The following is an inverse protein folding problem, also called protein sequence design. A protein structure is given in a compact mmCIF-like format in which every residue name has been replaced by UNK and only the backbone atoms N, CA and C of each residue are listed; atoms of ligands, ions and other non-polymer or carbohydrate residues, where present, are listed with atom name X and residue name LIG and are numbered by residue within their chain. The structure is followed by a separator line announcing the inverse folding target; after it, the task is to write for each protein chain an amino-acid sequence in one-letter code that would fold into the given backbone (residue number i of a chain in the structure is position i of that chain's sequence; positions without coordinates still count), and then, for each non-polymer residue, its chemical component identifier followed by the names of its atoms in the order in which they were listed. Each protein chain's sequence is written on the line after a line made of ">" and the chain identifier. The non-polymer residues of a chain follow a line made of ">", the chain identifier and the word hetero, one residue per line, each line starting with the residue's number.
data_IF_692594544639
#
_entry.id   IF_692594544639
#
_cell.length_a   1.000
_cell.length_b   1.000
_cell.length_c   1.000
_cell.angle_alpha   90.00
_cell.angle_beta   90.00
_cell.angle_gamma   90.00
#
_symmetry.space_group_name_H-M   'P 1'
#
loop_
_entity.id
_entity.type
_entity.pdbx_description
1 polymer ?
#
# COMPACT_ATOMS: atom_id res chain seq x y z
N UNK A 1 -28.14 20.16 28.66
CA UNK A 1 -28.23 19.11 28.24
C UNK A 1 -28.33 18.90 26.55
N UNK A 2 -27.26 19.24 26.08
CA UNK A 2 -27.29 17.91 25.09
C UNK A 2 -25.46 18.20 24.49
N UNK A 3 -24.78 17.42 25.02
CA UNK A 3 -23.62 16.87 24.93
C UNK A 3 -23.38 15.99 23.79
N UNK A 4 -22.66 17.31 22.89
CA UNK A 4 -22.59 16.84 20.95
C UNK A 4 -21.53 15.50 21.25
N UNK A 5 -21.90 14.65 20.73
CA UNK A 5 -21.81 13.45 20.24
C UNK A 5 -20.50 13.35 19.25
N UNK A 6 -19.33 13.16 19.23
CA UNK A 6 -18.09 13.32 18.16
C UNK A 6 -18.56 12.31 17.26
N UNK A 7 -18.76 13.41 16.11
CA UNK A 7 -19.26 12.57 14.80
C UNK A 7 -17.38 11.38 14.57
N UNK A 8 -18.27 10.13 14.08
CA UNK A 8 -17.55 9.20 13.54
C UNK A 8 -16.21 9.52 12.56
N UNK A 9 -17.10 10.21 11.53
CA UNK A 9 -16.42 10.65 10.41
C UNK A 9 -15.27 11.00 9.32
N UNK A 10 -14.49 10.84 10.80
CA UNK A 10 -12.81 11.81 10.70
C UNK A 10 -11.72 11.03 10.49
N UNK A 11 -11.73 10.85 9.29
CA UNK A 11 -10.36 10.31 8.71
C UNK A 11 -9.63 10.87 9.65
N UNK A 12 -8.59 10.36 10.47
CA UNK A 12 -7.52 10.90 11.08
C UNK A 12 -6.67 10.70 9.94
N UNK A 13 -5.90 12.25 9.80
CA UNK A 13 -5.04 12.57 8.19
C UNK A 13 -4.01 12.50 9.26
N UNK A 14 -3.25 11.56 9.26
CA UNK A 14 -1.36 11.65 9.91
C UNK A 14 -0.50 12.24 8.93
N UNK A 15 -0.17 13.07 9.06
CA UNK A 15 0.77 13.93 8.21
C UNK A 15 2.50 13.31 8.50
N UNK A 16 3.47 12.64 8.27
CA UNK A 16 4.59 12.67 8.23
C UNK A 16 5.44 13.19 7.37
N UNK A 17 6.34 14.48 7.55
CA UNK A 17 7.37 14.95 6.05
C UNK A 17 8.87 14.11 6.77
N UNK A 18 9.41 13.38 5.93
CA UNK A 18 10.56 13.06 5.90
C UNK A 18 11.99 14.52 4.72
N UNK A 19 12.42 15.18 5.90
CA UNK A 19 13.17 16.25 5.75
C UNK A 19 14.23 15.72 5.29
N UNK A 20 14.50 16.39 3.60
CA UNK A 20 15.58 15.68 2.59
C UNK A 20 16.95 15.37 3.33
N UNK A 21 17.60 16.86 4.14
CA UNK A 21 18.87 17.05 4.36
C UNK A 21 19.57 16.15 5.63
N UNK A 22 18.91 15.42 6.19
CA UNK A 22 20.01 14.54 6.88
C UNK A 22 19.58 13.16 7.36
N UNK A 23 18.23 12.75 7.04
CA UNK A 23 17.10 11.49 7.59
C UNK A 23 17.69 10.13 6.11
N UNK A 24 17.87 10.60 5.30
CA UNK A 24 17.97 9.56 4.34
C UNK A 24 19.12 9.00 4.20
N UNK A 25 20.54 9.76 5.33
CA UNK A 25 21.78 9.29 5.25
C UNK A 25 22.11 8.92 6.75
N UNK A 26 21.20 8.31 7.18
CA UNK A 26 21.34 7.78 8.79
C UNK A 26 20.13 7.12 9.48
N UNK A 27 19.27 7.67 9.67
CA UNK A 27 17.81 7.22 10.28
C UNK A 27 16.64 6.85 9.34
N UNK A 28 16.58 5.93 8.82
CA UNK A 28 14.94 5.37 8.36
C UNK A 28 13.95 6.37 8.66
N UNK A 29 12.75 6.79 7.52
CA UNK A 29 11.63 7.64 7.85
C UNK A 29 11.07 7.38 9.15
N UNK A 30 11.04 8.17 10.19
CA UNK A 30 10.83 7.36 11.61
C UNK A 30 9.00 8.25 11.70
N UNK A 31 8.57 7.00 12.55
CA UNK A 31 7.37 7.29 13.05
C UNK A 31 5.95 7.17 12.47
N UNK A 32 5.94 6.06 11.74
CA UNK A 32 4.34 5.73 11.78
C UNK A 32 3.21 5.61 13.04
N UNK A 33 2.32 6.67 13.02
CA UNK A 33 0.94 6.18 14.22
C UNK A 33 0.08 5.36 13.50
N UNK A 34 -0.04 4.34 15.36
CA UNK A 34 -0.79 3.52 15.27
C UNK A 34 -2.42 4.03 14.93
N UNK A 35 -3.29 4.01 13.58
CA UNK A 35 -4.41 4.58 13.60
C UNK A 35 -5.57 2.77 14.33
N UNK A 36 -6.36 3.22 14.81
CA UNK A 36 -7.37 2.33 15.40
C UNK A 36 -8.79 2.78 15.23
N UNK A 37 -9.64 1.91 14.17
CA UNK A 37 -11.02 2.46 13.82
C UNK A 37 -11.37 0.90 13.84
N UNK A 38 -12.17 1.29 15.28
CA UNK A 38 -13.52 -0.06 15.35
C UNK A 38 -14.63 -0.23 14.69
N UNK A 39 -14.81 0.49 14.14
CA UNK A 39 -16.52 1.22 13.28
C UNK A 39 -15.98 0.32 11.80
N UNK A 40 -15.04 0.72 11.15
CA UNK A 40 -14.13 0.21 10.01
C UNK A 40 -13.54 -1.52 10.01
N UNK A 41 -13.40 -1.90 10.99
CA UNK A 41 -12.90 -3.49 10.93
C UNK A 41 -11.03 -3.97 10.48
N UNK A 42 -10.55 -2.70 10.73
CA UNK A 42 -9.01 -3.24 10.53
C UNK A 42 -8.03 -1.91 11.80
N UNK A 43 -6.78 -2.44 11.92
CA UNK A 43 -5.59 -2.22 12.68
C UNK A 43 -4.31 -1.76 11.73
N UNK A 44 -3.86 -0.47 11.75
CA UNK A 44 -1.98 -0.79 11.19
C UNK A 44 -1.71 -0.43 12.51
N UNK A 45 -0.67 -1.04 12.74
CA UNK A 45 0.44 -1.02 14.00
C UNK A 45 1.71 -1.03 13.78
N UNK A 46 2.77 -0.07 14.20
CA UNK A 46 3.96 0.73 13.97
C UNK A 46 4.76 -0.47 15.14
N UNK A 47 5.14 -1.56 14.44
CA UNK A 47 6.30 -2.34 15.30
C UNK A 47 7.28 -1.93 16.12
N UNK A 48 7.94 -2.39 17.16
CA UNK A 48 9.26 -1.81 18.19
C UNK A 48 10.23 -1.56 17.45
N UNK A 49 10.38 -1.72 15.95
CA UNK A 49 11.56 -1.71 14.87
C UNK A 49 10.68 -0.46 13.92
N UNK A 50 9.96 0.06 14.38
CA UNK A 50 9.18 1.01 12.75
C UNK A 50 9.09 0.72 11.80
N UNK A 51 9.02 -0.51 11.32
CA UNK A 51 7.74 -1.37 10.05
C UNK A 51 6.55 -1.25 10.66
N UNK A 52 5.57 -1.13 9.71
CA UNK A 52 4.40 -0.72 9.67
C UNK A 52 3.21 -2.83 8.98
N UNK A 53 2.47 -2.72 10.20
CA UNK A 53 1.69 -3.85 9.52
C UNK A 53 0.10 -3.79 9.76
N UNK A 54 -0.39 -3.85 9.12
CA UNK A 54 -2.09 -3.78 9.21
C UNK A 54 -2.51 -5.10 9.28
N UNK A 55 -3.36 -4.54 10.03
CA UNK A 55 -4.54 -6.36 10.18
C UNK A 55 -5.90 -6.12 10.25
N UNK A 56 -6.70 -6.86 9.54
CA UNK A 56 -8.34 -7.00 9.50
C UNK A 56 -8.56 -7.25 10.92
N UNK A 57 -9.14 -6.58 11.32
CA UNK A 57 -10.19 -7.04 12.52
C UNK A 57 -11.38 -7.98 12.11
N UNK A 58 -11.63 -9.64 12.51
CA UNK A 58 -12.77 -9.81 11.91
C UNK A 58 -13.51 -9.95 12.91
N UNK A 59 -14.78 -10.56 12.51
CA UNK A 59 -16.57 -10.41 13.39
C UNK A 59 -15.84 -10.99 14.91
N UNK A 60 -15.45 -11.73 14.90
CA UNK A 60 -15.05 -12.53 16.33
C UNK A 60 -13.93 -11.91 17.24
N UNK A 61 -13.65 -10.69 16.62
CA UNK A 61 -12.81 -10.10 17.51
C UNK A 61 -10.91 -10.38 17.05
N UNK A 62 -10.70 -11.52 16.49
CA UNK A 62 -9.37 -11.29 15.85
C UNK A 62 -8.68 -10.71 15.55
N UNK A 63 -7.37 -10.89 15.15
CA UNK A 63 -7.20 -9.85 13.99
C UNK A 63 -6.02 -10.44 13.20
N UNK A 64 -6.33 -10.76 11.78
CA UNK A 64 -5.54 -11.39 10.27
C UNK A 64 -4.38 -10.16 10.08
N UNK A 65 -3.42 -10.62 9.92
CA UNK A 65 -2.27 -9.76 9.43
C UNK A 65 -2.62 -9.60 7.54
N UNK A 66 -2.78 -8.76 7.35
CA UNK A 66 -3.26 -8.40 5.45
C UNK A 66 -2.15 -8.08 5.02
N UNK A 67 -0.87 -7.10 5.29
CA UNK A 67 -0.04 -6.20 5.06
C UNK A 67 1.02 -5.97 6.01
N UNK A 68 2.53 -6.28 5.72
CA UNK A 68 3.57 -5.84 6.29
C UNK A 68 4.39 -5.57 5.33
N UNK A 69 5.27 -4.51 5.83
CA UNK A 69 7.01 -4.18 5.55
C UNK A 69 7.48 -5.31 5.47
N UNK A 70 8.00 -5.41 4.78
CA UNK A 70 9.62 -6.27 4.36
C UNK A 70 10.61 -6.36 5.55
N UNK A 71 11.19 -7.20 6.01
CA UNK A 71 11.39 -7.36 7.27
C UNK A 71 12.54 -8.36 7.16
N UNK A 72 13.59 -7.83 6.65
CA UNK A 72 14.93 -9.46 6.79
C UNK A 72 15.97 -9.07 7.69
N UNK A 73 16.58 -9.93 8.38
CA UNK A 73 17.48 -9.48 8.91
C UNK A 73 18.61 -9.29 8.29
N UNK A 74 18.43 -10.07 6.68
CA UNK A 74 19.26 -9.35 5.89
C UNK A 74 19.05 -9.51 4.47
N UNK A 75 18.55 -7.86 4.32
CA UNK A 75 17.71 -7.48 3.20
C UNK A 75 17.88 -5.73 3.22
N UNK A 76 17.50 -5.14 2.16
CA UNK A 76 17.26 -3.71 1.80
C UNK A 76 16.35 -3.37 2.99
N UNK A 77 16.22 -2.31 3.43
CA UNK A 77 15.41 -1.52 4.21
C UNK A 77 13.89 -1.39 3.42
N UNK A 78 12.46 -1.51 4.14
CA UNK A 78 11.59 -1.75 3.57
C UNK A 78 11.11 -0.35 2.96
N UNK A 79 12.13 0.72 3.59
CA UNK A 79 11.59 2.07 2.87
C UNK A 79 12.76 2.60 2.63
N UNK A 80 13.66 2.36 1.30
CA UNK A 80 14.43 2.93 0.77
C UNK A 80 14.40 3.93 -0.51
N UNK A 81 15.30 5.49 -0.02
CA UNK A 81 14.96 6.42 -0.88
C UNK A 81 16.69 6.96 -1.24
N UNK A 82 16.77 7.09 -1.95
CA UNK A 82 18.15 8.44 -2.60
C UNK A 82 17.86 9.28 -3.62
N UNK A 83 18.65 10.33 -3.00
CA UNK A 83 18.65 11.72 -3.08
C UNK A 83 19.05 11.60 -4.87
N UNK A 84 18.42 12.50 -5.91
CA UNK A 84 18.97 13.03 -6.86
C UNK A 84 19.44 14.06 -6.88
N UNK A 85 20.50 14.29 -6.64
CA UNK A 85 21.45 15.88 -6.55
C UNK A 85 21.42 16.55 -8.37
N UNK A 86 21.23 17.32 -8.08
CA UNK A 86 20.99 18.67 -7.49
C UNK A 86 19.73 19.11 -6.98
N UNK A 87 18.87 18.57 -6.79
CA UNK A 87 17.21 18.36 -6.61
C UNK A 87 16.98 18.26 -5.34
N UNK A 88 15.58 18.34 -4.36
CA UNK A 88 15.24 18.08 -3.16
C UNK A 88 14.45 16.92 -3.43
N UNK A 89 14.17 16.55 -4.68
CA UNK A 89 13.31 15.48 -5.00
C UNK A 89 14.09 13.71 -4.27
N UNK A 90 13.40 12.64 -4.79
CA UNK A 90 14.43 11.69 -4.33
C UNK A 90 13.51 10.44 -4.52
N UNK A 91 14.44 9.50 -5.20
CA UNK A 91 13.95 7.89 -5.75
C UNK A 91 13.32 7.36 -4.39
N UNK A 92 12.11 6.88 -4.60
CA UNK A 92 12.11 5.22 -3.37
C UNK A 92 11.06 4.53 -4.05
N UNK A 93 11.70 3.40 -3.17
CA UNK A 93 11.26 1.95 -3.18
C UNK A 93 10.65 1.45 -1.98
N UNK A 94 9.54 0.84 -1.63
CA UNK A 94 8.80 0.43 -0.64
C UNK A 94 8.58 -1.07 -0.97
N UNK A 95 8.61 -1.91 0.28
CA UNK A 95 8.82 -3.31 -0.67
C UNK A 95 7.79 -3.66 1.52
N UNK A 96 6.91 -4.32 0.51
CA UNK A 96 6.01 -5.45 1.60
C UNK A 96 6.17 -6.64 1.50
N UNK A 97 5.58 -7.85 2.21
CA UNK A 97 5.92 -8.91 2.74
C UNK A 97 4.80 -9.41 1.54
N UNK A 98 4.91 -10.67 0.73
CA UNK A 98 3.46 -11.39 0.46
C UNK A 98 2.97 -11.83 1.18
N UNK A 99 1.55 -11.44 2.15
CA UNK A 99 1.41 -12.45 3.22
C UNK A 99 -0.01 -13.01 2.58
N UNK A 100 0.58 -14.54 2.61
CA UNK A 100 -0.21 -16.00 2.04
C UNK A 100 -1.79 -15.97 3.00
N UNK A 101 -2.70 -15.79 2.34
CA UNK A 101 -3.94 -15.87 3.24
C UNK A 101 -4.67 -17.57 3.11
N UNK A 102 -4.34 -18.25 4.62
CA UNK A 102 -4.36 -19.27 4.84
C UNK A 102 -3.48 -20.31 4.05
N UNK A 103 -4.03 -21.06 3.27
CA UNK A 103 -3.05 -22.48 2.19
C UNK A 103 -2.87 -21.62 1.26
N UNK A 104 -3.82 -21.03 0.62
CA UNK A 104 -3.70 -20.34 -0.89
C UNK A 104 -2.56 -18.85 -1.13
N UNK A 105 -1.62 -18.96 -1.99
CA UNK A 105 -0.67 -18.52 -2.45
C UNK A 105 -1.51 -16.83 -2.80
N UNK A 106 -0.63 -15.49 -2.63
CA UNK A 106 -1.64 -14.22 -2.66
C UNK A 106 -1.44 -13.66 -4.20
N UNK A 107 -2.87 -13.53 -5.17
CA UNK A 107 -3.52 -13.18 -6.29
C UNK A 107 -3.69 -11.76 -5.93
N UNK A 108 -3.02 -11.24 -7.36
CA UNK A 108 -3.32 -9.71 -7.57
C UNK A 108 -4.12 -9.14 -8.60
N UNK A 109 -5.05 -8.53 -8.61
CA UNK A 109 -5.80 -7.88 -9.13
C UNK A 109 -6.29 -6.37 -9.62
N UNK A 110 -6.43 -5.99 -11.10
CA UNK A 110 -6.60 -4.77 -11.15
C UNK A 110 -4.95 -4.10 -11.97
N UNK A 111 -4.04 -3.01 -11.29
CA UNK A 111 -3.20 -2.27 -11.96
C UNK A 111 -3.49 -1.50 -12.70
N UNK A 112 -4.88 -1.63 -13.83
CA UNK A 112 -4.79 -0.86 -14.92
C UNK A 112 -5.31 -1.89 -15.91
N UNK A 113 -5.24 -1.20 -17.44
CA UNK A 113 -5.44 -2.12 -18.71
C UNK A 113 -3.70 -2.02 -18.92
N UNK A 114 -3.76 -3.68 -19.15
CA UNK A 114 -2.56 -4.24 -19.87
C UNK A 114 -2.83 -5.12 -21.03
N UNK A 115 -2.11 -5.18 -22.05
CA UNK A 115 -2.27 -6.39 -23.18
C UNK A 115 -1.22 -7.19 -22.37
N UNK A 116 -1.18 -8.07 -21.13
CA UNK A 116 0.16 -8.63 -20.58
C UNK A 116 -0.11 -9.93 -21.42
N UNK A 117 -0.65 -10.39 -22.26
CA UNK A 117 -0.87 -11.82 -23.11
C UNK A 117 -0.70 -11.72 -24.79
N UNK A 118 0.59 -11.97 -25.02
CA UNK A 118 0.64 -11.88 -26.24
C UNK A 118 0.07 -12.92 -27.03
N UNK A 119 0.14 -14.31 -26.29
CA UNK A 119 -0.10 -15.34 -27.13
C UNK A 119 -1.33 -16.14 -26.54
N UNK A 120 -2.20 -15.63 -25.35
CA UNK A 120 -3.55 -16.00 -25.64
C UNK A 120 -4.35 -14.39 -25.49
N UNK A 121 -5.63 -14.87 -26.18
CA UNK A 121 -6.56 -13.63 -25.89
C UNK A 121 -6.98 -13.35 -24.85
N UNK A 122 -6.58 -13.86 -23.66
CA UNK A 122 -7.36 -13.96 -22.57
C UNK A 122 -6.17 -13.33 -21.65
N UNK A 123 -5.78 -12.07 -21.16
CA UNK A 123 -4.92 -11.88 -20.07
C UNK A 123 -5.30 -12.33 -18.94
N UNK A 124 -3.59 -12.28 -18.07
CA UNK A 124 -3.65 -12.85 -17.15
C UNK A 124 -4.50 -11.72 -16.09
N UNK A 125 -5.79 -12.31 -15.10
CA UNK A 125 -6.35 -11.38 -14.44
C UNK A 125 -5.75 -11.40 -13.15
N UNK A 126 -5.18 -12.71 -12.60
CA UNK A 126 -4.17 -12.73 -11.62
C UNK A 126 -2.53 -12.34 -11.87
N UNK A 127 -1.83 -11.25 -11.44
CA UNK A 127 -0.81 -10.59 -12.01
C UNK A 127 0.14 -10.72 -10.34
N UNK A 128 0.05 -11.46 -10.35
CA UNK A 128 1.02 -12.45 -9.12
C UNK A 128 2.11 -12.65 -10.04
N UNK A 129 3.36 -12.24 -9.82
CA UNK A 129 4.68 -12.72 -10.70
C UNK A 129 5.19 -11.70 -11.41
N UNK A 130 3.76 -10.96 -12.07
CA UNK A 130 4.30 -9.79 -12.90
C UNK A 130 5.12 -8.45 -12.21
N UNK A 131 5.56 -7.71 -13.11
CA UNK A 131 6.59 -6.66 -13.28
C UNK A 131 5.57 -5.63 -14.04
N UNK A 132 4.80 -4.79 -13.80
CA UNK A 132 4.11 -3.57 -14.09
C UNK A 132 4.66 -2.35 -14.05
N UNK A 133 5.64 -1.22 -15.42
CA UNK A 133 6.08 -0.34 -15.20
C UNK A 133 5.00 1.26 -15.81
N UNK A 134 4.94 1.77 -14.46
CA UNK A 134 4.02 2.92 -14.53
C UNK A 134 4.74 3.58 -15.57
N UNK A 135 4.29 3.26 -16.88
CA UNK A 135 4.91 4.28 -18.08
C UNK A 135 3.20 4.02 -18.82
N UNK A 136 2.55 5.39 -19.14
CA UNK A 136 1.48 4.69 -20.49
C UNK A 136 2.23 5.23 -21.94
N UNK A 137 1.42 3.99 -22.46
CA UNK A 137 1.62 4.07 -23.84
C UNK A 137 0.56 3.56 -24.57
N UNK A 138 0.07 3.66 -26.10
CA UNK A 138 -0.83 2.55 -25.98
C UNK A 138 -1.43 1.56 -26.20
N UNK A 139 -2.06 0.81 -25.39
CA UNK A 139 -2.87 -0.22 -25.06
C UNK A 139 -2.18 -0.54 -23.64
N UNK A 140 -1.52 0.26 -22.77
CA UNK A 140 -0.76 0.01 -21.93
C UNK A 140 -1.27 1.47 -20.80
N UNK A 141 -2.13 0.79 -20.07
CA UNK A 141 -2.54 2.07 -18.76
C UNK A 141 -2.55 1.89 -17.39
N UNK A 142 -1.13 1.79 -17.24
CA UNK A 142 -1.13 1.35 -15.67
C UNK A 142 -1.85 2.40 -14.67
N UNK A 143 -2.52 1.85 -14.12
CA UNK A 143 -3.04 2.97 -13.06
C UNK A 143 -2.64 1.87 -11.50
N UNK A 144 -1.89 2.47 -10.71
CA UNK A 144 -1.52 1.66 -9.58
C UNK A 144 -2.12 1.73 -8.38
N UNK A 145 -3.50 1.32 -8.40
CA UNK A 145 -4.52 0.03 -7.65
C UNK A 145 -4.22 -1.05 -8.04
N UNK A 146 -4.78 -2.00 -6.82
CA UNK A 146 -4.81 -3.46 -6.67
C UNK A 146 -5.55 -3.46 -5.64
N UNK A 147 -5.90 -5.21 -6.09
CA UNK A 147 -6.88 -5.68 -4.73
C UNK A 147 -5.87 -6.78 -4.54
N UNK A 148 -5.62 -7.74 -3.21
CA UNK A 148 -5.25 -8.88 -3.21
C UNK A 148 -6.08 -9.71 -2.50
N UNK A 149 -6.31 -11.23 -2.57
CA UNK A 149 -7.45 -12.57 -2.52
C UNK A 149 -7.28 -11.93 -1.25
N UNK A 150 -6.51 -11.48 -0.39
CA UNK A 150 -6.18 -11.02 1.28
C UNK A 150 -6.98 -10.07 1.87
N UNK A 151 -7.59 -9.54 0.19
CA UNK A 151 -9.40 -8.78 1.18
C UNK A 151 -8.11 -7.03 1.43
N UNK A 152 -7.47 -6.68 0.57
CA UNK A 152 -6.81 -5.66 1.20
C UNK A 152 -7.02 -4.63 -0.20
N UNK A 153 -7.21 -3.38 -0.75
CA UNK A 153 -6.88 -2.53 -1.72
C UNK A 153 -5.67 -1.72 -1.26
N UNK A 154 -5.03 -1.46 -2.36
CA UNK A 154 -3.64 -0.99 -2.43
C UNK A 154 -3.50 0.14 -3.10
N UNK A 155 -3.14 1.77 -2.85
CA UNK A 155 -3.21 2.63 -3.80
C UNK A 155 -1.50 3.83 -3.80
N UNK A 156 -1.45 3.44 -4.75
CA UNK A 156 -0.35 4.35 -4.70
C UNK A 156 -0.58 5.58 -5.14
N UNK A 157 -1.14 6.43 -4.51
CA UNK A 157 -1.00 8.19 -4.63
C UNK A 157 0.19 8.62 -4.92
N UNK A 158 1.15 8.44 -5.62
CA UNK A 158 2.19 9.55 -6.48
C UNK A 158 1.91 9.86 -7.98
N UNK A 159 2.33 10.42 -8.52
CA UNK A 159 1.83 10.90 -9.90
C UNK A 159 3.31 10.71 -10.62
N UNK A 160 4.26 9.80 -10.25
CA UNK A 160 5.43 9.85 -10.67
C UNK A 160 5.17 8.57 -11.39
N UNK A 161 6.61 8.82 -12.45
CA UNK A 161 6.52 7.06 -13.21
C UNK A 161 7.46 6.22 -12.05
N UNK A 162 7.33 5.12 -12.31
CA UNK A 162 8.07 4.11 -11.27
C UNK A 162 7.87 2.67 -11.81
N UNK A 163 7.50 1.88 -11.36
CA UNK A 163 7.55 0.05 -11.11
C UNK A 163 6.63 0.22 -10.16
N UNK A 164 5.87 -1.18 -10.36
CA UNK A 164 5.49 -2.57 -9.08
C UNK A 164 5.66 -3.22 -9.49
N UNK A 165 6.04 -4.33 -8.75
CA UNK A 165 6.75 -5.79 -8.97
C UNK A 165 6.18 -6.54 -8.13
N UNK A 166 5.12 -7.38 -8.17
CA UNK A 166 4.56 -8.39 -7.53
C UNK A 166 5.13 -10.10 -6.91
N UNK A 167 6.33 -9.72 -7.00
CA UNK A 167 7.36 -11.18 -6.81
C UNK A 167 6.28 -11.84 -5.94
N UNK A 168 6.80 -13.17 -6.04
CA UNK A 168 6.46 -14.55 -5.02
C UNK A 168 6.18 -13.90 -3.85
N UNK A 169 7.44 -13.56 -3.24
CA UNK A 169 7.59 -13.42 -1.49
C UNK A 169 7.70 -11.50 -1.96
N UNK A 170 7.71 -10.66 -2.24
CA UNK A 170 7.11 -9.07 -1.90
C UNK A 170 6.65 -8.55 -2.83
N UNK A 171 5.61 -7.84 -2.73
CA UNK A 171 5.41 -6.49 -3.53
C UNK A 171 6.45 -5.39 -3.25
N UNK A 172 6.85 -5.00 -4.38
CA UNK A 172 7.69 -3.45 -4.34
C UNK A 172 6.85 -2.69 -5.24
N UNK A 173 7.08 -1.25 -5.11
CA UNK A 173 6.31 -0.07 -5.56
C UNK A 173 7.92 0.72 -5.54
N UNK A 174 8.07 1.03 -6.86
CA UNK A 174 9.30 1.91 -7.03
C UNK A 174 8.50 3.64 -7.57
N UNK A 175 9.32 4.55 -7.17
CA UNK A 175 8.87 5.58 -7.57
C UNK A 175 10.09 6.77 -8.15
N UNK A 176 10.33 6.94 -9.37
CA UNK A 176 11.28 7.53 -9.98
C UNK A 176 11.73 8.87 -9.21
N UNK A 177 11.30 9.70 -9.28
CA UNK A 177 10.84 11.11 -8.62
C UNK A 177 9.57 11.86 -7.45
N UNK A 178 10.26 11.74 -6.47
CA UNK A 178 9.09 12.00 -5.47
C UNK A 178 9.37 13.31 -4.69
N UNK A 179 8.96 14.12 -4.20
CA UNK A 179 9.21 15.14 -2.39
C UNK A 179 8.58 14.09 -1.08
N UNK A 180 7.35 13.46 -1.54
CA UNK A 180 6.71 13.05 -0.67
C UNK A 180 6.37 11.36 -1.29
N UNK A 181 6.36 10.33 -0.84
CA UNK A 181 5.62 9.33 -0.55
C UNK A 181 4.50 8.93 0.06
N UNK A 182 3.50 8.78 -0.66
CA UNK A 182 2.00 8.64 -0.35
C UNK A 182 0.98 7.55 -1.06
N UNK A 183 0.57 6.71 0.16
CA UNK A 183 -0.23 5.48 -0.09
C UNK A 183 -1.60 5.36 0.79
N UNK A 184 -2.76 4.41 0.16
CA UNK A 184 -3.53 4.42 1.08
C UNK A 184 -3.78 2.48 0.80
N UNK A 185 -3.95 2.10 1.92
CA UNK A 185 -4.36 0.92 2.06
C UNK A 185 -5.78 1.09 2.98
N UNK A 186 -7.03 -0.10 2.30
CA UNK A 186 -8.26 -0.12 2.31
C UNK A 186 -8.47 -2.16 2.75
N UNK A 187 -9.10 -2.45 3.98
CA UNK A 187 -9.91 -3.73 4.35
C UNK A 187 -10.75 -4.19 4.13
N UNK A 188 -11.12 -5.01 3.72
CA UNK A 188 -12.35 -5.95 4.46
C UNK A 188 -12.51 -7.25 4.42
N UNK A 189 -13.68 -7.40 4.48
CA UNK A 189 -13.50 -9.01 5.35
C UNK A 189 -13.48 -9.81 4.04
N UNK A 190 -12.94 -11.58 3.79
CA UNK A 190 -12.51 -11.88 3.18
C UNK A 190 -13.67 -12.36 1.92
N UNK A 191 -13.22 -12.38 0.73
CA UNK A 191 -14.01 -11.84 0.05
C UNK A 191 -15.16 -11.16 -0.91
N UNK A 192 -15.06 -9.37 0.02
CA UNK A 192 -15.86 -9.18 0.31
C UNK A 192 -15.28 -7.80 -1.12
N UNK A 193 -15.40 -8.20 -2.30
CA UNK A 193 -14.72 -7.32 -2.91
C UNK A 193 -15.41 -5.73 -3.15
N UNK A 194 -16.50 -5.83 -2.75
CA UNK A 194 -17.32 -4.66 -3.63
C UNK A 194 -17.29 -3.32 -2.74
N UNK A 195 -17.36 -3.72 -0.94
CA UNK A 195 -16.52 -3.21 -0.01
C UNK A 195 -15.47 -2.63 -0.28
N UNK A 196 -14.27 -3.00 -0.72
CA UNK A 196 -13.08 -2.66 -1.36
C UNK A 196 -13.05 -1.63 -2.39
N UNK A 197 -13.99 -1.52 -3.08
CA UNK A 197 -14.10 -0.27 -4.42
C UNK A 197 -14.90 0.42 -3.81
N UNK A 198 -15.82 0.39 -3.20
CA UNK A 198 -16.88 1.11 -2.33
C UNK A 198 -15.97 1.95 -1.71
N UNK A 199 -15.01 1.68 -0.74
CA UNK A 199 -14.17 2.02 -0.09
C UNK A 199 -13.31 3.28 -1.60
N UNK A 200 -12.86 2.61 -1.95
CA UNK A 200 -12.16 3.55 -3.02
C UNK A 200 -12.77 4.78 -3.89
N UNK A 201 -13.92 4.14 -4.06
CA UNK A 201 -14.48 5.40 -4.88
C UNK A 201 -15.74 6.39 -3.75
N UNK A 202 -16.25 5.96 -2.87
CA UNK A 202 -17.00 6.51 -1.70
C UNK A 202 -16.78 7.30 -0.77
N UNK A 203 -15.20 8.14 -1.22
CA UNK A 203 -14.69 9.09 -0.13
C UNK A 203 -13.87 8.53 0.50
N UNK A 204 -13.13 7.58 0.40
CA UNK A 204 -11.45 6.87 1.37
C UNK A 204 -12.15 6.60 2.72
N UNK A 205 -13.68 6.32 3.13
CA UNK A 205 -13.95 6.82 4.55
C UNK A 205 -13.54 4.98 4.84
N UNK A 206 -12.57 5.22 5.44
CA UNK A 206 -12.38 3.52 6.57
C UNK A 206 -10.95 2.93 5.40
N UNK A 207 -10.03 4.44 5.11
CA UNK A 207 -8.49 3.98 4.50
C UNK A 207 -7.92 4.23 5.61
N UNK A 208 -6.54 3.64 5.64
CA UNK A 208 -5.30 4.42 6.10
C UNK A 208 -4.52 5.13 4.59
N UNK A 209 -4.61 6.47 5.58
CA UNK A 209 -3.64 7.01 4.35
C UNK A 209 -1.98 7.54 4.94
N UNK A 210 -0.80 6.92 4.28
CA UNK A 210 0.56 6.83 4.41
C UNK A 210 1.40 8.01 4.00
N UNK A 211 1.66 8.98 4.46
CA UNK A 211 2.49 9.71 4.19
C UNK A 211 4.03 9.80 4.71
N UNK A 212 4.64 9.76 4.18
CA UNK A 212 6.56 9.73 4.19
C UNK A 212 7.37 10.81 3.70
#
# INVERSE_FOLDING_TARGET
>A
MHEMQPDASRMTLLQLRCNVDWECRSRMCGNARVEYDVQTGWRCVASNGGNLRFYRVEADGSQTLVLEETWALKGFPPRYCGERWPSNNFWATFSFDTVTVGVEEEHIFGTGHNQNDLNTCVGLLNQKGETIDLFKFNTLNPIPVFMSNGSYLFFRNIPSKGRMEFSSNRTRIITHSTTVVDYYVAVAAIGDYDSLLEKHTGGRKGAVHVWT
#
